data_IF_267387433799
#
_entry.id   IF_267387433799
#
_cell.length_a   1.000
_cell.length_b   1.000
_cell.length_c   1.000
_cell.angle_alpha   90.00
_cell.angle_beta   90.00
_cell.angle_gamma   90.00
#
_symmetry.space_group_name_H-M   'P 1'
#
loop_
_entity.id
_entity.type
_entity.pdbx_description
1 polymer ?
#
# COMPACT_ATOMS: atom_id res chain seq x y z
N UNK A 1 -49.46 13.89 -4.45
CA UNK A 1 -48.37 13.60 -4.64
C UNK A 1 -47.31 13.57 -3.43
N UNK A 2 -47.18 12.97 -2.79
CA UNK A 2 -46.50 12.65 -1.59
C UNK A 2 -44.60 12.56 -2.58
N UNK A 3 -44.09 13.69 -2.41
CA UNK A 3 -42.98 14.15 -2.39
C UNK A 3 -42.02 13.67 -1.60
N UNK A 4 -41.69 12.15 -1.10
CA UNK A 4 -40.71 11.30 -0.17
C UNK A 4 -39.25 12.00 -0.41
N UNK A 5 -39.13 13.38 0.24
CA UNK A 5 -38.02 13.88 0.43
C UNK A 5 -37.18 13.28 1.33
N UNK A 6 -35.90 12.63 1.17
CA UNK A 6 -35.17 12.46 1.82
C UNK A 6 -34.34 14.06 2.02
N UNK A 7 -34.09 14.45 3.73
CA UNK A 7 -32.94 15.45 3.73
C UNK A 7 -31.31 14.78 4.19
N UNK A 8 -30.69 15.76 3.70
CA UNK A 8 -29.58 15.74 4.35
C UNK A 8 -29.45 16.10 5.87
N UNK A 9 -28.65 15.48 6.52
CA UNK A 9 -28.49 15.78 8.06
C UNK A 9 -27.25 16.29 8.37
N UNK A 10 -26.52 15.34 7.52
CA UNK A 10 -25.41 15.84 7.53
C UNK A 10 -23.96 14.75 6.74
N UNK A 11 -22.85 14.92 7.44
CA UNK A 11 -21.99 14.28 6.83
C UNK A 11 -20.67 13.73 7.49
N UNK A 12 -20.77 12.48 7.63
CA UNK A 12 -19.26 12.27 8.80
C UNK A 12 -18.13 11.51 7.70
N UNK A 13 -16.88 11.74 7.59
CA UNK A 13 -16.18 11.39 6.75
C UNK A 13 -16.86 10.53 5.48
N UNK A 14 -16.59 9.82 5.37
CA UNK A 14 -17.48 8.91 3.88
C UNK A 14 -18.76 8.53 3.72
N UNK A 15 -19.68 8.88 4.63
CA UNK A 15 -21.36 8.84 5.04
C UNK A 15 -22.02 10.12 4.89
N UNK A 16 -22.84 9.92 4.01
CA UNK A 16 -24.32 10.95 3.97
C UNK A 16 -24.70 10.44 5.10
N UNK A 17 -25.41 11.43 6.13
CA UNK A 17 -26.86 10.89 6.91
C UNK A 17 -27.71 11.68 6.31
N UNK A 18 -28.65 10.67 6.11
CA UNK A 18 -29.79 11.09 5.22
C UNK A 18 -31.21 10.76 6.18
N UNK A 19 -31.91 11.89 6.57
CA UNK A 19 -33.27 11.70 7.28
C UNK A 19 -34.22 11.55 5.68
N UNK A 20 -35.01 10.12 6.07
CA UNK A 20 -35.61 9.56 5.39
C UNK A 20 -37.45 9.35 5.93
N UNK A 21 -38.27 10.07 5.67
CA UNK A 21 -39.90 10.03 5.90
C UNK A 21 -39.88 8.57 6.37
N UNK A 22 -40.47 7.78 7.41
CA UNK A 22 -40.87 6.33 7.58
C UNK A 22 -42.77 6.50 7.57
N UNK A 23 -43.35 5.59 7.32
CA UNK A 23 -44.85 5.28 7.53
C UNK A 23 -45.04 5.48 8.61
N UNK A 24 -45.89 5.81 9.29
CA UNK A 24 -46.16 6.08 10.78
C UNK A 24 -46.79 4.67 11.19
N UNK A 25 -46.19 4.03 11.80
CA UNK A 25 -46.16 2.35 12.24
C UNK A 25 -46.57 2.97 13.51
N UNK A 26 -47.97 2.51 14.07
CA UNK A 26 -48.62 2.75 15.30
C UNK A 26 -47.84 2.50 16.38
N UNK A 27 -46.94 1.43 16.17
CA UNK A 27 -46.14 1.01 17.66
C UNK A 27 -44.80 1.69 17.75
N UNK A 28 -44.14 2.35 16.57
CA UNK A 28 -43.72 2.73 16.63
C UNK A 28 -43.48 4.15 16.35
N UNK A 29 -43.33 5.43 17.55
CA UNK A 29 -43.67 6.97 17.61
C UNK A 29 -42.34 7.89 17.00
N UNK A 30 -41.60 6.98 16.10
CA UNK A 30 -40.17 7.77 15.03
C UNK A 30 -41.13 7.81 13.65
N UNK A 31 -41.39 9.46 13.34
CA UNK A 31 -41.77 9.38 11.81
C UNK A 31 -40.79 9.61 10.74
N UNK A 32 -40.01 9.24 11.42
CA UNK A 32 -38.15 9.40 10.30
C UNK A 32 -37.27 8.41 11.11
N UNK A 33 -36.43 8.00 9.80
CA UNK A 33 -35.50 6.67 10.31
C UNK A 33 -34.20 8.08 9.48
N UNK A 34 -33.01 8.02 9.91
CA UNK A 34 -31.47 8.42 10.00
C UNK A 34 -31.05 6.92 9.43
N UNK A 35 -30.63 6.91 7.67
CA UNK A 35 -30.30 6.12 6.79
C UNK A 35 -28.67 6.78 6.69
N UNK A 36 -27.63 5.99 6.80
CA UNK A 36 -26.16 6.11 6.31
C UNK A 36 -25.92 5.78 4.52
N UNK A 37 -25.59 6.47 3.82
CA UNK A 37 -25.38 6.33 2.68
C UNK A 37 -24.09 6.62 2.72
N UNK A 38 -23.18 5.63 1.53
CA UNK A 38 -21.53 5.98 1.70
C UNK A 38 -21.32 6.68 0.28
N UNK A 39 -20.26 6.97 0.12
CA UNK A 39 -20.39 8.39 -0.96
C UNK A 39 -18.93 8.20 -1.68
N UNK A 40 -17.86 7.18 -1.09
CA UNK A 40 -16.62 7.13 -1.42
C UNK A 40 -15.80 8.35 -1.72
N UNK A 41 -15.50 9.04 -1.00
CA UNK A 41 -14.59 10.08 -0.67
C UNK A 41 -13.53 9.90 -0.61
N UNK A 42 -13.00 9.12 -0.19
CA UNK A 42 -12.00 8.48 0.16
C UNK A 42 -10.80 8.72 -1.12
N UNK A 43 -11.14 7.88 -2.11
CA UNK A 43 -10.47 8.04 -3.71
C UNK A 43 -10.28 9.12 -4.19
N UNK A 44 -11.61 9.99 -4.27
CA UNK A 44 -11.54 11.61 -4.27
C UNK A 44 -9.92 12.58 -4.16
N UNK A 45 -10.26 12.40 -2.44
CA UNK A 45 -9.22 12.45 -1.56
C UNK A 45 -7.61 12.37 -1.93
N UNK A 46 -7.78 10.83 -2.31
CA UNK A 46 -5.92 10.40 -2.68
C UNK A 46 -5.39 11.06 -3.43
N UNK A 47 -6.86 11.26 -5.08
CA UNK A 47 -6.22 11.87 -5.98
C UNK A 47 -5.75 13.40 -6.11
N UNK A 48 -6.85 14.21 -4.99
CA UNK A 48 -6.64 15.49 -5.01
C UNK A 48 -5.17 15.59 -3.98
N UNK A 49 -4.61 14.58 -3.05
CA UNK A 49 -3.44 14.96 -2.31
C UNK A 49 -2.41 14.43 -3.20
N UNK A 50 -2.65 13.04 -4.05
CA UNK A 50 -1.55 13.24 -5.02
C UNK A 50 -1.26 14.04 -5.78
N UNK A 51 -1.66 14.49 -6.74
CA UNK A 51 -2.03 15.99 -7.45
C UNK A 51 -1.51 17.18 -6.88
N UNK A 52 -1.99 17.61 -5.63
CA UNK A 52 -1.44 18.73 -4.97
C UNK A 52 -0.02 18.13 -4.59
N UNK A 53 0.68 17.15 -4.34
CA UNK A 53 1.84 16.86 -4.00
C UNK A 53 2.64 17.37 -5.74
N UNK A 54 2.28 17.42 -6.11
CA UNK A 54 3.10 17.30 -7.72
C UNK A 54 3.28 18.86 -7.95
N UNK A 55 2.65 19.97 -7.47
CA UNK A 55 2.09 20.90 -7.96
C UNK A 55 2.92 21.90 -6.93
N UNK A 56 2.79 21.31 -5.25
CA UNK A 56 3.09 22.14 -4.38
C UNK A 56 4.11 21.67 -3.06
N UNK A 57 5.16 21.85 -3.05
CA UNK A 57 6.10 21.50 -1.74
C UNK A 57 5.65 21.72 -0.35
N UNK A 58 4.67 20.87 -0.23
CA UNK A 58 4.42 21.12 0.90
C UNK A 58 4.91 20.08 2.39
N UNK A 59 5.56 20.42 3.20
CA UNK A 59 5.99 19.82 4.29
C UNK A 59 4.73 19.25 4.67
N UNK A 60 5.09 17.80 4.66
CA UNK A 60 3.58 17.02 5.62
C UNK A 60 3.99 16.11 6.45
N UNK A 61 3.79 15.85 7.99
CA UNK A 61 3.76 14.74 7.75
C UNK A 61 3.00 13.37 7.84
N UNK A 62 3.44 12.37 7.11
CA UNK A 62 3.17 11.53 6.69
C UNK A 62 2.60 10.65 7.91
N UNK A 63 2.89 10.37 9.36
CA UNK A 63 2.46 9.85 10.26
C UNK A 63 0.79 10.10 10.61
N UNK A 64 0.60 12.03 10.47
CA UNK A 64 -0.63 12.63 10.60
C UNK A 64 -1.25 12.31 9.77
N UNK A 65 -1.27 12.24 8.10
CA UNK A 65 -1.92 11.93 7.30
C UNK A 65 -2.52 10.30 6.98
N UNK A 66 -1.45 9.25 7.34
CA UNK A 66 -1.92 8.53 7.82
C UNK A 66 -2.89 8.06 8.53
N UNK A 67 -2.79 8.45 9.66
CA UNK A 67 -3.58 8.39 11.28
C UNK A 67 -4.83 9.08 10.78
N UNK A 68 -5.15 10.03 10.16
CA UNK A 68 -6.08 10.65 9.63
C UNK A 68 -7.01 9.57 8.60
N UNK A 69 -6.32 9.28 8.04
CA UNK A 69 -7.04 8.49 6.98
C UNK A 69 -7.34 7.03 7.39
N UNK A 70 -6.40 6.53 7.93
CA UNK A 70 -6.87 5.12 8.57
C UNK A 70 -7.86 5.40 10.10
N UNK A 71 -7.91 6.20 10.74
CA UNK A 71 -8.93 6.45 11.28
C UNK A 71 -10.18 6.91 10.95
N UNK A 72 -10.62 7.67 10.45
CA UNK A 72 -11.31 8.77 9.57
C UNK A 72 -12.27 7.45 8.52
N UNK A 73 -11.46 6.50 7.93
CA UNK A 73 -11.94 5.88 7.30
C UNK A 73 -11.69 4.25 7.19
N UNK A 74 -12.46 3.52 6.65
CA UNK A 74 -13.05 2.08 6.99
C UNK A 74 -11.65 1.54 6.45
N UNK A 75 -10.41 1.19 6.84
CA UNK A 75 -9.04 0.57 6.29
C UNK A 75 -9.79 -0.48 4.81
N UNK A 76 -10.68 -1.20 4.96
CA UNK A 76 -11.07 -2.07 3.74
C UNK A 76 -11.68 -1.65 2.32
N UNK A 77 -11.85 -0.01 3.01
CA UNK A 77 -11.67 0.88 1.44
C UNK A 77 -10.54 1.02 0.51
N UNK A 78 -9.54 0.95 1.14
CA UNK A 78 -8.23 1.45 0.76
C UNK A 78 -8.31 0.08 -0.59
N UNK A 79 -8.11 1.04 -1.39
CA UNK A 79 -7.86 -0.40 -3.14
C UNK A 79 -6.71 -0.06 -3.28
N UNK A 80 -6.56 -1.88 -4.32
CA UNK A 80 -5.23 -1.31 -5.44
C UNK A 80 -4.96 -0.07 -5.99
N UNK A 81 -6.30 0.31 -6.47
CA UNK A 81 -6.38 1.55 -7.54
C UNK A 81 -6.12 2.84 -6.79
N UNK A 82 -6.63 2.86 -5.81
CA UNK A 82 -6.41 4.01 -4.91
C UNK A 82 -4.75 4.03 -4.41
N UNK A 83 -3.99 2.50 -4.08
CA UNK A 83 -2.63 2.83 -3.80
C UNK A 83 -2.01 3.31 -5.42
N UNK A 84 -2.57 2.51 -6.21
CA UNK A 84 -1.96 2.92 -7.45
C UNK A 84 -1.72 4.40 -8.15
N UNK A 85 -3.15 5.11 -7.59
CA UNK A 85 -2.78 6.14 -7.98
C UNK A 85 -1.78 7.27 -7.12
N UNK A 86 -1.31 6.53 -5.68
CA UNK A 86 -0.61 7.54 -4.65
C UNK A 86 0.61 7.03 -5.62
N UNK A 87 0.95 5.86 -6.32
CA UNK A 87 2.52 5.46 -6.37
C UNK A 87 2.48 6.15 -7.60
N UNK A 88 2.02 6.76 -8.31
CA UNK A 88 2.46 7.84 -9.60
C UNK A 88 2.73 8.93 -9.28
N UNK A 89 2.37 8.90 -7.88
CA UNK A 89 2.68 10.40 -6.95
C UNK A 89 4.07 10.86 -7.28
N UNK A 90 4.40 11.73 -6.45
CA UNK A 90 5.82 11.81 -5.78
C UNK A 90 6.36 10.97 -4.71
N UNK A 91 7.37 11.02 -4.59
CA UNK A 91 8.14 10.15 -3.43
C UNK A 91 7.32 9.71 -2.42
N UNK A 92 6.90 11.11 -1.80
CA UNK A 92 6.22 11.28 -0.45
C UNK A 92 4.70 10.36 -0.49
N UNK A 93 4.03 10.48 -1.81
CA UNK A 93 2.85 9.25 -1.82
C UNK A 93 3.20 7.93 -1.99
N UNK A 94 4.23 7.87 -2.77
CA UNK A 94 4.70 6.46 -2.73
C UNK A 94 5.01 5.69 -1.14
N UNK A 95 5.40 6.78 -0.38
CA UNK A 95 5.77 6.41 1.35
C UNK A 95 3.74 6.05 1.85
N UNK A 96 3.22 7.01 1.45
CA UNK A 96 1.70 6.91 2.26
C UNK A 96 1.21 5.85 1.77
N UNK A 97 1.44 5.22 0.45
CA UNK A 97 1.12 4.09 -0.39
C UNK A 97 1.33 2.93 0.46
N UNK A 98 2.39 2.43 0.51
CA UNK A 98 3.33 1.52 1.21
C UNK A 98 2.80 1.70 2.72
N UNK A 99 2.93 2.51 3.41
CA UNK A 99 1.97 2.43 4.83
C UNK A 99 0.69 2.60 4.74
N UNK A 100 -0.20 2.85 3.75
CA UNK A 100 -1.49 2.34 3.57
C UNK A 100 -1.54 1.00 3.45
N UNK A 101 -0.97 0.46 2.37
CA UNK A 101 -1.03 -0.85 2.23
C UNK A 101 -0.27 -1.89 3.38
N UNK A 102 0.39 -1.68 4.31
CA UNK A 102 0.36 -2.17 5.46
C UNK A 102 -0.05 -1.92 6.53
N UNK A 103 -0.99 -1.02 6.65
CA UNK A 103 -1.97 -0.64 7.60
C UNK A 103 -3.64 -1.54 7.40
N UNK A 104 -3.59 -2.12 6.37
CA UNK A 104 -5.16 -2.25 6.04
C UNK A 104 -4.65 -3.74 5.96
N UNK A 105 -5.20 -4.80 6.51
CA UNK A 105 -5.35 -6.02 6.53
C UNK A 105 -5.54 -6.41 4.81
N UNK A 106 -6.27 -6.29 4.50
CA UNK A 106 -7.05 -6.75 2.83
C UNK A 106 -5.87 -7.07 2.08
N UNK A 107 -4.47 -6.46 1.80
CA UNK A 107 -3.56 -6.44 1.50
C UNK A 107 -2.53 -7.44 1.30
N UNK A 108 -2.20 -8.72 1.04
CA UNK A 108 -1.66 -9.82 0.64
C UNK A 108 0.00 -9.07 0.92
N UNK A 109 1.02 -9.99 1.73
CA UNK A 109 2.36 -9.52 2.01
C UNK A 109 2.72 -9.53 0.54
N UNK A 110 2.28 -9.96 -0.94
CA UNK A 110 2.95 -9.66 -2.02
C UNK A 110 2.57 -8.27 -2.43
N UNK A 111 1.52 -7.88 -2.70
CA UNK A 111 0.99 -6.17 -2.72
C UNK A 111 1.88 -5.51 -1.93
N UNK A 112 1.84 -5.90 -0.86
CA UNK A 112 2.54 -4.61 0.43
C UNK A 112 4.31 -4.58 -0.09
N UNK A 113 4.90 -6.20 -0.79
CA UNK A 113 6.06 -5.72 -1.36
C UNK A 113 6.50 -4.99 -2.86
N UNK A 114 5.11 -5.37 -3.46
CA UNK A 114 4.78 -4.75 -4.80
C UNK A 114 5.15 -3.42 -4.64
N UNK A 115 4.27 -2.61 -3.81
CA UNK A 115 3.78 -1.27 -3.60
C UNK A 115 5.13 -0.67 -2.89
N UNK A 116 6.36 -1.34 -1.61
CA UNK A 116 7.25 -1.41 -1.52
C UNK A 116 8.28 -1.08 -2.26
N UNK A 117 8.57 -2.04 -3.70
CA UNK A 117 9.10 -1.59 -4.86
C UNK A 117 9.08 -0.52 -5.69
N UNK A 118 7.97 -0.46 -6.08
CA UNK A 118 7.43 0.62 -6.86
C UNK A 118 7.59 2.02 -6.39
N UNK A 119 7.96 2.04 -4.76
CA UNK A 119 7.94 3.40 -4.15
C UNK A 119 9.77 3.72 -3.68
N UNK A 120 10.52 2.59 -4.30
CA UNK A 120 12.31 2.48 -4.09
C UNK A 120 11.82 2.24 -2.47
N UNK A 121 11.26 1.93 -1.86
CA UNK A 121 11.93 1.48 -0.23
C UNK A 121 11.76 -0.28 -0.25
N UNK A 122 13.19 -0.62 -0.99
CA UNK A 122 13.80 -1.88 -0.87
C UNK A 122 14.45 -2.11 0.65
N UNK A 123 14.11 -1.86 1.55
CA UNK A 123 14.17 -1.95 2.77
C UNK A 123 13.00 -2.77 3.62
N UNK A 124 11.81 -1.62 3.32
CA UNK A 124 10.09 -2.25 3.42
C UNK A 124 9.91 -3.70 2.19
N UNK A 125 10.61 -3.76 1.25
CA UNK A 125 10.29 -4.69 0.22
C UNK A 125 11.46 -5.66 0.90
N UNK A 126 12.31 -5.53 1.12
CA UNK A 126 12.99 -6.62 1.90
C UNK A 126 12.54 -7.43 3.40
N UNK A 127 12.19 -6.43 4.28
CA UNK A 127 11.46 -7.20 5.49
C UNK A 127 10.64 -8.17 4.89
N UNK A 128 9.48 -7.15 3.97
CA UNK A 128 8.43 -8.63 4.03
C UNK A 128 8.31 -9.80 3.13
N UNK A 129 9.69 -9.61 2.54
CA UNK A 129 10.16 -11.23 2.19
C UNK A 129 11.35 -11.80 2.91
N UNK A 130 11.45 -11.62 3.77
CA UNK A 130 12.37 -12.10 5.22
C UNK A 130 11.43 -12.82 5.36
N UNK A 131 10.47 -12.06 6.21
CA UNK A 131 9.07 -12.37 7.11
C UNK A 131 8.42 -13.39 6.14
N UNK A 132 8.27 -13.79 5.40
CA UNK A 132 7.83 -14.89 4.64
C UNK A 132 8.92 -15.98 4.27
N UNK A 133 9.73 -15.65 4.00
CA UNK A 133 10.94 -16.47 3.71
C UNK A 133 11.02 -17.41 5.12
N UNK A 134 10.76 -16.64 6.10
CA UNK A 134 11.01 -17.52 7.54
C UNK A 134 10.06 -18.33 7.82
N UNK A 135 8.75 -17.99 7.16
CA UNK A 135 7.29 -19.05 7.32
C UNK A 135 7.12 -19.79 6.21
N UNK A 136 8.01 -19.79 5.16
CA UNK A 136 8.06 -20.68 3.66
C UNK A 136 8.86 -21.80 4.36
N UNK A 137 7.41 -23.36 3.76
CA UNK A 137 7.50 -24.39 3.89
C UNK A 137 9.02 -25.40 3.53
N UNK A 138 9.79 -24.40 2.37
CA UNK A 138 10.98 -24.66 1.85
C UNK A 138 12.69 -24.32 2.56
N UNK A 139 11.76 -23.26 4.32
CA UNK A 139 13.19 -22.72 4.83
C UNK A 139 13.72 -23.77 5.65
N UNK A 140 14.58 -23.62 5.21
CA UNK A 140 16.16 -22.80 5.07
C UNK A 140 16.19 -22.59 3.73
N UNK A 141 15.83 -23.36 2.47
CA UNK A 141 15.93 -23.82 1.22
C UNK A 141 14.73 -22.29 0.43
N UNK A 142 15.54 -21.91 -0.40
CA UNK A 142 14.15 -21.21 -1.59
C UNK A 142 14.82 -22.19 -2.99
N UNK A 143 14.01 -22.88 -3.41
CA UNK A 143 14.57 -23.13 -4.67
C UNK A 143 14.06 -22.23 -5.82
N UNK A 144 14.83 -22.55 -6.70
CA UNK A 144 14.97 -21.57 -8.05
C UNK A 144 13.32 -21.67 -8.74
N UNK A 145 12.83 -22.77 -8.47
CA UNK A 145 11.05 -22.52 -8.85
C UNK A 145 10.26 -22.18 -7.76
N UNK A 146 9.95 -22.13 -6.69
CA UNK A 146 9.40 -21.24 -5.73
C UNK A 146 9.23 -19.76 -6.24
N UNK A 147 7.38 -19.50 -5.86
CA UNK A 147 6.92 -17.87 -6.07
C UNK A 147 7.82 -17.25 -5.24
N UNK A 148 8.71 -17.83 -4.26
CA UNK A 148 9.46 -16.86 -3.09
C UNK A 148 10.77 -16.78 -3.98
N UNK A 149 11.33 -17.44 -4.74
CA UNK A 149 12.83 -16.78 -5.54
C UNK A 149 12.64 -15.73 -6.28
N UNK A 150 11.55 -16.26 -6.94
CA UNK A 150 11.35 -15.16 -8.20
C UNK A 150 10.86 -13.95 -7.56
N UNK A 151 10.07 -13.81 -6.17
CA UNK A 151 9.86 -12.36 -5.68
C UNK A 151 11.26 -11.60 -5.65
N UNK A 152 11.80 -12.63 -4.71
CA UNK A 152 13.31 -11.93 -4.27
C UNK A 152 14.04 -11.54 -5.99
N UNK A 153 14.00 -12.40 -7.02
CA UNK A 153 14.73 -12.07 -8.34
C UNK A 153 13.82 -10.64 -8.37
N UNK A 154 12.57 -10.42 -8.62
CA UNK A 154 12.47 -9.02 -8.70
C UNK A 154 12.86 -7.93 -8.13
N UNK A 155 12.52 -8.27 -6.87
CA UNK A 155 13.58 -7.14 -5.94
C UNK A 155 14.80 -6.65 -6.16
N UNK A 156 15.46 -7.69 -6.64
CA UNK A 156 17.19 -7.25 -6.91
C UNK A 156 17.61 -6.74 -8.22
N UNK A 157 16.85 -6.77 -9.05
CA UNK A 157 16.26 -6.48 -10.59
C UNK A 157 16.12 -4.88 -10.08
N UNK A 158 14.74 -4.49 -9.38
CA UNK A 158 14.18 -3.66 -9.31
C UNK A 158 15.78 -2.47 -8.57
N UNK A 159 15.92 -3.00 -8.05
CA UNK A 159 17.36 -2.55 -7.31
C UNK A 159 18.57 -2.26 -8.00
N UNK A 160 18.95 -2.99 -8.82
CA UNK A 160 19.42 -2.40 -10.08
C UNK A 160 19.30 -1.41 -10.97
N UNK A 161 18.18 -1.67 -11.25
CA UNK A 161 17.42 -0.47 -12.76
C UNK A 161 17.46 0.46 -11.78
N UNK A 162 17.31 0.98 -10.46
CA UNK A 162 17.38 2.00 -9.98
C UNK A 162 18.91 2.44 -10.11
N UNK A 163 19.91 1.69 -9.56
CA UNK A 163 21.10 1.67 -9.44
C UNK A 163 21.54 2.85 -10.38
N UNK A 164 21.46 1.96 -11.70
CA UNK A 164 21.89 2.45 -13.23
C UNK A 164 21.04 3.63 -13.47
N UNK A 165 20.08 3.87 -13.07
CA UNK A 165 19.07 4.89 -13.48
C UNK A 165 19.59 6.25 -12.68
N UNK A 166 19.83 6.00 -11.46
CA UNK A 166 20.17 7.16 -10.13
C UNK A 166 21.67 7.69 -10.31
N UNK A 167 21.85 7.12 -11.60
CA UNK A 167 23.89 8.17 -11.99
C UNK A 167 24.57 8.43 -10.36
N UNK A 168 24.73 7.23 -9.88
CA UNK A 168 26.44 7.37 -8.79
C UNK A 168 26.09 8.24 -7.45
N UNK A 169 24.89 8.42 -7.13
CA UNK A 169 24.92 8.70 -5.18
C UNK A 169 25.69 7.06 -4.76
N UNK A 170 26.58 7.18 -4.34
CA UNK A 170 27.98 6.41 -3.46
C UNK A 170 27.06 5.94 -2.75
N UNK A 171 26.03 6.55 -1.52
CA UNK A 171 25.36 6.06 -0.71
C UNK A 171 24.40 4.52 -0.44
N UNK A 172 23.97 4.75 -2.06
CA UNK A 172 22.84 4.26 -2.10
C UNK A 172 22.88 2.88 -2.58
N UNK A 173 24.48 2.48 -3.40
CA UNK A 173 25.12 1.27 -3.99
C UNK A 173 25.14 0.59 -2.58
N UNK A 174 26.00 1.07 -1.63
CA UNK A 174 25.92 0.30 -0.15
C UNK A 174 24.99 -0.42 0.36
N UNK A 175 23.58 0.59 0.39
CA UNK A 175 22.63 -0.24 1.19
C UNK A 175 21.92 -1.56 0.00
N UNK A 176 22.00 -0.85 -1.41
CA UNK A 176 21.59 -2.01 -2.35
C UNK A 176 22.59 -3.00 -2.35
N UNK A 177 23.79 -2.61 -2.62
CA UNK A 177 24.64 -4.24 -2.96
C UNK A 177 24.68 -5.06 -0.93
N UNK A 178 24.22 -4.74 0.06
CA UNK A 178 24.39 -5.16 0.91
C UNK A 178 22.78 -6.00 0.97
N UNK A 179 21.67 -5.67 0.27
CA UNK A 179 20.50 -6.51 -0.01
C UNK A 179 20.59 -7.46 -0.63
N UNK A 180 21.30 -6.99 -1.63
CA UNK A 180 21.89 -7.61 -2.95
C UNK A 180 22.54 -8.95 -2.52
N UNK A 181 23.48 -8.74 -1.36
CA UNK A 181 24.19 -9.93 -0.45
C UNK A 181 23.34 -10.94 0.21
N UNK A 182 22.30 -10.44 0.23
CA UNK A 182 21.46 -11.44 1.38
C UNK A 182 20.66 -12.41 0.09
N UNK A 183 20.28 -12.11 -0.97
CA UNK A 183 20.04 -12.88 -2.04
C UNK A 183 21.04 -14.23 -2.09
N UNK A 184 22.32 -14.47 -2.39
CA UNK A 184 23.31 -15.28 -2.51
C UNK A 184 23.06 -16.33 -0.79
N UNK A 185 23.11 -15.59 0.49
CA UNK A 185 22.62 -16.62 1.46
C UNK A 185 21.31 -17.77 1.43
N UNK A 186 20.16 -17.24 0.12
CA UNK A 186 19.27 -18.10 -0.10
C UNK A 186 19.50 -18.93 -1.24
N UNK A 187 20.45 -18.69 -2.05
CA UNK A 187 21.06 -19.47 -3.17
C UNK A 187 21.90 -20.23 -2.67
N UNK A 188 23.36 -19.84 -1.50
CA UNK A 188 24.38 -20.86 -1.10
C UNK A 188 23.40 -21.88 -0.38
N UNK A 189 22.66 -21.66 0.63
CA UNK A 189 22.07 -23.09 0.79
C UNK A 189 21.18 -23.86 0.07
N UNK A 190 20.55 -23.27 -0.88
CA UNK A 190 20.30 -24.06 -1.89
C UNK A 190 21.49 -25.01 -2.99
N UNK A 191 22.65 -24.36 -3.15
CA UNK A 191 23.54 -25.05 -4.11
C UNK A 191 25.00 -25.21 -2.90
N UNK A 192 25.28 -26.33 -2.47
CA UNK A 192 26.57 -26.80 -2.92
C UNK A 192 26.47 -27.33 -4.63
N UNK A 193 27.15 -26.80 -5.76
CA UNK A 193 27.50 -27.10 -6.57
C UNK A 193 27.85 -25.75 -7.14
N UNK A 194 28.96 -25.89 -7.45
CA UNK A 194 29.56 -23.99 -8.54
C UNK A 194 29.96 -24.41 -9.57
N UNK A 195 28.14 -23.02 -10.18
CA UNK A 195 28.73 -22.89 -11.21
C UNK A 195 28.07 -21.32 -11.28
N UNK A 196 29.35 -19.76 -11.54
CA UNK A 196 29.28 -18.94 -11.91
C UNK A 196 27.87 -17.69 -11.39
N UNK A 197 28.22 -17.01 -10.53
CA UNK A 197 27.49 -15.82 -10.58
C UNK A 197 28.80 -14.86 -10.37
N UNK A 198 29.68 -14.79 -11.22
CA UNK A 198 30.34 -13.56 -11.93
C UNK A 198 29.41 -12.07 -12.11
N UNK A 199 29.17 -11.27 -10.76
CA UNK A 199 28.74 -10.14 -10.87
C UNK A 199 30.11 -8.90 -11.48
N UNK A 200 29.84 -8.49 -12.96
CA UNK A 200 30.44 -7.54 -13.32
C UNK A 200 29.25 -6.25 -12.99
#
# INVERSE_FOLDING_TARGET
MNFILAVLVGALNDRLLLANPTEINPRQKKGFEIKSCLVGLLEPLLIGFATMQQNFEQKLDLSEILYQITSRFDSLRITPRSLDILGRGPPVCGDLAVSLSQASPQFTQVLRGSYAIKALRFSSALSVLKDEFLRSRDYPQCPPTSHLFHRFRQLGYACIRYVDQAKFSLNLQVDVILMLQMFPVCSLRCHLSPYHLNFF
#
